data_IF_945880888716
#
_entry.id   IF_945880888716
#
_cell.length_a   1.000
_cell.length_b   1.000
_cell.length_c   1.000
_cell.angle_alpha   90.00
_cell.angle_beta   90.00
_cell.angle_gamma   90.00
#
_symmetry.space_group_name_H-M   'P 1'
#
loop_
_entity.id
_entity.type
_entity.pdbx_description
1 polymer ?
#
# COMPACT_ATOMS: atom_id res chain seq x y z
N UNK A 1 -10.99 15.90 61.86
CA UNK A 1 -11.19 16.18 60.71
C UNK A 1 -10.22 16.04 59.74
N UNK A 2 -9.46 15.40 59.17
CA UNK A 2 -8.61 15.47 57.75
C UNK A 2 -9.49 15.54 56.56
N UNK A 3 -8.90 16.75 55.33
CA UNK A 3 -9.49 16.58 54.67
C UNK A 3 -8.80 16.35 53.46
N UNK A 4 -10.02 14.70 53.01
CA UNK A 4 -9.50 13.79 51.64
C UNK A 4 -8.84 14.57 50.68
N UNK A 5 -7.54 14.05 50.40
CA UNK A 5 -6.74 14.87 49.38
C UNK A 5 -7.19 13.95 48.06
N UNK A 6 -7.64 14.71 46.89
CA UNK A 6 -7.96 14.16 45.94
C UNK A 6 -7.25 13.86 44.85
N UNK A 7 -7.49 12.76 43.81
CA UNK A 7 -6.46 12.16 43.80
C UNK A 7 -5.67 12.66 42.34
N UNK A 8 -4.58 13.09 42.52
CA UNK A 8 -3.72 13.91 41.59
C UNK A 8 -4.08 13.06 40.14
N UNK A 9 -4.29 14.28 38.91
CA UNK A 9 -4.46 13.27 37.69
C UNK A 9 -2.78 12.85 37.23
N UNK A 10 -3.09 11.41 37.00
CA UNK A 10 -2.00 10.43 36.18
C UNK A 10 -1.50 11.24 34.99
N UNK A 11 -0.28 11.80 35.59
CA UNK A 11 0.25 12.23 34.63
C UNK A 11 0.86 11.19 33.11
N UNK A 12 0.24 11.75 32.43
CA UNK A 12 -0.09 10.86 31.08
C UNK A 12 1.29 10.86 30.43
N UNK A 13 2.50 9.67 30.96
CA UNK A 13 4.00 9.68 30.54
C UNK A 13 3.72 10.32 28.85
N UNK A 14 4.74 11.21 28.60
CA UNK A 14 4.99 11.57 26.78
C UNK A 14 5.19 10.46 26.10
N UNK A 15 4.67 10.35 24.71
CA UNK A 15 4.99 9.15 23.81
C UNK A 15 6.12 9.58 23.17
N UNK A 16 6.92 8.99 24.51
CA UNK A 16 8.58 8.53 24.06
C UNK A 16 8.95 8.34 22.43
N UNK A 17 9.37 8.19 21.33
CA UNK A 17 10.17 7.60 20.35
C UNK A 17 9.15 7.32 19.51
N UNK A 18 8.07 7.79 18.36
CA UNK A 18 7.72 7.83 17.10
C UNK A 18 9.23 8.26 16.41
N UNK A 19 9.31 7.20 15.34
CA UNK A 19 10.50 7.21 14.72
C UNK A 19 9.73 8.24 13.27
N UNK A 20 10.44 9.59 13.23
CA UNK A 20 9.70 10.34 12.20
C UNK A 20 10.47 10.50 10.50
N UNK A 21 10.94 9.49 10.49
CA UNK A 21 11.10 8.87 9.36
C UNK A 21 10.46 7.94 8.66
N UNK A 22 9.75 7.02 9.21
CA UNK A 22 8.76 6.30 9.38
C UNK A 22 7.33 6.84 9.12
N UNK A 23 6.98 7.97 9.88
CA UNK A 23 5.54 8.94 9.53
C UNK A 23 5.72 9.55 8.25
N UNK A 24 7.07 9.95 8.16
CA UNK A 24 7.27 10.69 6.95
C UNK A 24 6.99 10.06 6.02
N UNK A 25 7.58 8.84 5.81
CA UNK A 25 7.49 7.69 4.57
C UNK A 25 6.51 7.44 4.53
N UNK A 26 5.22 7.11 5.47
CA UNK A 26 3.98 6.60 4.90
C UNK A 26 2.85 8.17 4.63
N UNK A 27 3.43 9.30 5.51
CA UNK A 27 2.53 10.25 4.75
C UNK A 27 2.52 11.06 3.34
N UNK A 28 4.04 10.43 2.90
CA UNK A 28 4.65 10.67 1.71
C UNK A 28 3.65 10.05 0.79
N UNK A 29 3.92 8.46 0.75
CA UNK A 29 3.17 7.16 0.12
C UNK A 29 1.72 7.25 0.31
N UNK A 30 0.70 8.42 1.26
CA UNK A 30 -0.18 8.78 1.45
C UNK A 30 -1.05 9.31 0.09
N UNK A 31 -0.23 10.28 0.16
CA UNK A 31 0.03 11.63 -0.80
C UNK A 31 0.21 11.37 -2.24
N UNK A 32 0.63 10.31 -2.98
CA UNK A 32 1.12 10.05 -3.83
C UNK A 32 0.32 9.04 -4.30
N UNK A 33 -0.28 8.37 -3.48
CA UNK A 33 -1.28 7.25 -3.60
C UNK A 33 -2.19 7.72 -4.08
N UNK A 34 -2.82 8.58 -3.75
CA UNK A 34 -4.19 9.41 -4.17
C UNK A 34 -4.49 9.70 -5.78
N UNK A 35 -2.95 10.10 -5.92
CA UNK A 35 -3.11 10.57 -7.64
C UNK A 35 -3.46 9.05 -8.54
N UNK A 36 -3.30 7.60 -8.21
CA UNK A 36 -3.68 6.77 -9.01
C UNK A 36 -4.91 6.70 -8.79
N UNK A 37 -5.15 6.52 -7.35
CA UNK A 37 -7.17 6.42 -7.52
C UNK A 37 -7.73 7.39 -8.29
N UNK A 38 -7.71 8.74 -7.90
CA UNK A 38 -8.00 9.77 -8.51
C UNK A 38 -8.26 9.41 -10.29
N UNK A 39 -6.66 9.41 -10.87
CA UNK A 39 -6.22 8.95 -11.97
C UNK A 39 -7.81 7.61 -12.70
N UNK A 40 -7.67 6.62 -12.32
CA UNK A 40 -8.31 5.59 -12.15
C UNK A 40 -9.96 5.59 -12.22
N UNK A 41 -10.28 6.90 -10.83
CA UNK A 41 -11.75 7.34 -10.96
C UNK A 41 -12.07 8.45 -12.35
N UNK A 42 -11.38 9.24 -12.01
CA UNK A 42 -11.69 10.56 -13.29
C UNK A 42 -10.77 11.05 -14.58
N UNK A 43 -9.81 10.27 -14.95
CA UNK A 43 -8.65 10.60 -16.12
C UNK A 43 -9.97 10.12 -17.49
N UNK A 44 -10.10 11.02 -18.46
CA UNK A 44 -10.94 10.42 -19.36
C UNK A 44 -10.44 9.18 -20.17
N UNK A 45 -11.41 8.37 -20.42
CA UNK A 45 -11.08 7.29 -21.60
C UNK A 45 -10.53 6.06 -20.77
N UNK A 46 -9.61 6.12 -19.79
CA UNK A 46 -9.20 5.35 -18.81
C UNK A 46 -7.91 4.14 -19.70
N UNK A 47 -6.62 5.55 -19.94
CA UNK A 47 -6.18 4.69 -21.22
C UNK A 47 -4.95 3.75 -19.83
N UNK A 48 -4.40 2.83 -20.37
CA UNK A 48 -3.89 2.08 -19.46
C UNK A 48 -2.00 3.06 -19.48
N UNK A 49 -1.49 2.42 -18.04
CA UNK A 49 -0.60 3.76 -18.26
C UNK A 49 0.97 2.94 -18.36
N UNK A 50 0.71 1.67 -18.58
CA UNK A 50 1.84 0.90 -18.51
C UNK A 50 1.93 -0.09 -20.07
N UNK A 51 0.87 0.50 -21.00
CA UNK A 51 0.82 0.03 -22.73
C UNK A 51 1.26 0.61 -23.03
N UNK A 52 3.19 0.60 -23.27
CA UNK A 52 3.83 1.04 -24.20
C UNK A 52 3.59 1.64 -25.54
N UNK A 53 2.26 1.01 -26.18
CA UNK A 53 1.54 1.51 -27.34
C UNK A 53 0.57 2.84 -27.38
N UNK A 54 -0.21 2.70 -26.30
CA UNK A 54 -0.75 3.72 -25.98
C UNK A 54 -0.10 5.06 -24.85
N UNK A 55 0.50 4.97 -24.29
CA UNK A 55 0.78 5.72 -22.78
C UNK A 55 1.70 6.75 -23.40
N UNK A 56 1.53 7.87 -22.77
CA UNK A 56 2.77 8.93 -22.76
C UNK A 56 3.93 8.91 -21.18
N UNK A 57 4.60 9.80 -21.63
CA UNK A 57 5.65 9.73 -20.50
C UNK A 57 4.82 10.33 -19.46
N UNK A 58 4.46 11.58 -19.48
CA UNK A 58 3.31 12.13 -18.13
C UNK A 58 2.71 11.10 -17.61
N UNK A 59 1.88 10.37 -18.57
CA UNK A 59 0.95 9.24 -17.91
C UNK A 59 1.34 8.17 -17.32
N UNK A 60 2.84 7.80 -17.64
CA UNK A 60 3.30 6.93 -17.51
C UNK A 60 4.33 6.82 -16.14
N UNK A 61 4.97 7.69 -15.95
CA UNK A 61 5.12 8.34 -14.66
C UNK A 61 4.58 8.79 -13.86
N UNK A 62 3.16 9.45 -13.88
CA UNK A 62 2.32 9.15 -12.60
C UNK A 62 2.07 7.92 -11.98
N UNK A 63 1.62 7.02 -12.86
CA UNK A 63 1.41 5.78 -12.22
C UNK A 63 2.55 5.08 -11.74
N UNK A 64 4.09 5.78 -12.39
CA UNK A 64 5.59 4.89 -12.22
C UNK A 64 5.49 5.01 -10.35
N UNK A 65 5.33 6.79 -10.28
CA UNK A 65 5.42 7.00 -8.46
C UNK A 65 4.48 6.26 -7.84
N UNK A 66 3.39 6.06 -8.10
CA UNK A 66 2.74 5.39 -7.59
C UNK A 66 3.08 3.83 -7.04
N UNK A 67 3.89 3.17 -7.53
CA UNK A 67 4.44 1.87 -7.55
C UNK A 67 5.13 1.50 -6.01
N UNK A 68 5.71 2.76 -5.88
CA UNK A 68 6.22 2.88 -4.42
C UNK A 68 5.25 2.88 -3.16
N UNK A 69 3.82 2.74 -3.40
CA UNK A 69 3.06 3.01 -2.10
C UNK A 69 2.90 1.57 -1.58
N UNK A 70 2.10 0.89 -2.66
CA UNK A 70 1.96 -0.60 -2.21
C UNK A 70 3.24 -0.99 -1.31
N UNK A 71 4.61 -1.53 -1.49
CA UNK A 71 5.08 -1.94 -0.81
C UNK A 71 5.93 -1.35 -0.14
N UNK A 72 5.64 0.28 0.24
CA UNK A 72 6.51 0.98 1.20
C UNK A 72 5.43 0.63 2.50
N UNK A 73 3.87 0.40 1.97
CA UNK A 73 2.88 0.55 3.43
C UNK A 73 3.27 -1.20 4.18
N UNK A 74 3.06 -2.23 3.14
CA UNK A 74 3.52 -3.44 3.67
C UNK A 74 4.96 -4.07 4.34
N UNK A 75 5.96 -2.74 4.23
CA UNK A 75 7.16 -3.24 4.41
C UNK A 75 6.89 -2.31 5.29
N UNK A 76 6.48 -1.16 5.83
CA UNK A 76 6.36 -0.46 7.08
C UNK A 76 5.60 -0.93 7.74
N UNK A 77 4.33 -1.72 7.55
CA UNK A 77 3.65 -2.33 8.39
C UNK A 77 4.36 -3.45 9.16
N UNK A 78 5.24 -4.29 8.77
CA UNK A 78 6.17 -4.75 9.11
C UNK A 78 7.26 -4.34 10.04
N UNK A 79 7.81 -3.52 10.29
CA UNK A 79 8.64 -3.01 11.11
C UNK A 79 7.80 -2.26 11.98
N UNK A 80 6.33 -1.68 11.75
CA UNK A 80 5.88 -1.05 12.90
C UNK A 80 5.11 -2.72 14.38
N UNK A 81 5.08 -3.41 13.66
CA UNK A 81 4.63 -5.00 14.20
C UNK A 81 6.02 -4.75 15.02
N UNK A 82 7.07 -5.20 14.59
CA UNK A 82 8.11 -4.92 15.14
C UNK A 82 8.34 -4.40 16.27
N UNK A 83 8.12 -3.09 16.19
CA UNK A 83 8.50 -1.97 17.52
C UNK A 83 6.91 -1.89 18.20
N UNK A 84 6.00 -1.75 18.20
CA UNK A 84 5.03 -2.73 18.77
C UNK A 84 5.22 -4.11 19.79
N UNK A 85 6.20 -5.13 19.35
CA UNK A 85 6.10 -6.00 20.01
C UNK A 85 6.95 -5.30 21.03
N UNK A 86 7.91 -4.10 20.86
CA UNK A 86 8.78 -3.98 22.33
C UNK A 86 7.71 -3.41 23.50
N UNK A 87 6.83 -3.18 23.42
CA UNK A 87 5.92 -2.77 24.54
C UNK A 87 4.71 -3.79 24.64
N UNK A 88 5.24 -5.00 24.24
CA UNK A 88 3.94 -6.21 24.53
C UNK A 88 4.74 -7.75 24.98
N UNK A 89 4.05 -8.13 25.49
CA UNK A 89 4.30 -9.91 25.34
C UNK A 89 4.45 -10.50 24.12
N UNK A 90 4.96 -11.65 23.96
CA UNK A 90 4.95 -12.35 22.51
C UNK A 90 3.60 -12.27 22.10
N UNK A 91 2.94 -13.16 23.78
CA UNK A 91 1.57 -13.52 23.04
C UNK A 91 0.13 -12.54 22.68
N UNK A 92 0.88 -11.51 23.66
CA UNK A 92 -0.19 -10.32 23.30
C UNK A 92 0.10 -9.63 21.84
N UNK A 93 1.75 -9.79 21.51
CA UNK A 93 1.92 -9.15 20.15
C UNK A 93 0.65 -9.77 18.76
N UNK A 94 1.38 -11.39 19.28
CA UNK A 94 0.94 -12.60 18.55
C UNK A 94 -0.66 -12.20 18.73
N UNK A 95 -1.72 -11.82 19.60
CA UNK A 95 -2.74 -11.89 19.34
C UNK A 95 -3.36 -10.68 19.06
N UNK A 96 -2.65 -8.91 19.38
CA UNK A 96 -2.64 -8.25 18.56
C UNK A 96 -2.80 -8.01 16.88
N UNK A 97 -1.88 -9.17 16.96
CA UNK A 97 -1.79 -9.31 14.93
C UNK A 97 -2.52 -9.83 14.46
N UNK A 98 -2.69 -10.82 14.79
CA UNK A 98 -3.78 -11.63 14.82
C UNK A 98 -5.66 -10.81 14.14
N UNK A 99 -5.75 -10.19 15.52
CA UNK A 99 -7.17 -9.26 15.47
C UNK A 99 -7.27 -8.45 14.35
N UNK A 100 -5.98 -7.34 15.03
CA UNK A 100 -5.93 -6.67 13.76
C UNK A 100 -5.79 -6.79 12.17
N UNK A 101 -5.00 -8.45 12.54
CA UNK A 101 -5.52 -8.79 10.63
C UNK A 101 -6.82 -9.05 10.69
N UNK A 102 -7.27 -9.68 11.09
CA UNK A 102 -9.23 -9.69 10.52
C UNK A 102 -9.30 -8.29 10.49
N UNK A 103 -9.52 -7.63 11.29
CA UNK A 103 -10.24 -6.12 11.18
C UNK A 103 -9.65 -5.27 10.12
N UNK A 104 -8.55 -5.76 9.21
CA UNK A 104 -8.36 -4.82 7.82
C UNK A 104 -9.09 -5.75 6.55
N UNK A 105 -9.03 -7.03 6.73
CA UNK A 105 -9.67 -7.66 5.82
C UNK A 105 -11.42 -7.33 6.00
N UNK A 106 -11.92 -7.19 7.58
CA UNK A 106 -13.33 -6.89 7.12
C UNK A 106 -13.18 -5.27 6.96
N UNK A 107 -12.58 -4.21 6.96
CA UNK A 107 -12.46 -2.82 6.27
C UNK A 107 -12.45 -3.04 5.20
N UNK A 108 -11.77 -4.03 4.15
CA UNK A 108 -11.47 -4.45 2.92
C UNK A 108 -12.29 -4.40 2.56
N UNK A 109 -13.54 -5.84 2.50
CA UNK A 109 -14.65 -6.06 2.03
C UNK A 109 -15.80 -5.13 2.24
N UNK A 110 -15.93 -4.68 3.94
CA UNK A 110 -16.90 -3.98 3.95
C UNK A 110 -17.02 -2.30 3.22
N UNK A 111 -15.90 -1.99 3.86
CA UNK A 111 -16.03 -0.86 3.89
C UNK A 111 -15.30 -0.03 2.54
N UNK A 112 -14.39 -0.53 1.97
CA UNK A 112 -13.71 -0.21 1.10
C UNK A 112 -14.09 -0.67 -0.44
N UNK A 113 -14.63 -1.61 -0.39
CA UNK A 113 -15.54 -2.22 -1.43
C UNK A 113 -16.35 -1.17 -1.74
N UNK A 114 -17.29 -1.15 -0.56
CA UNK A 114 -18.71 -0.21 -0.61
C UNK A 114 -17.77 1.34 -1.12
N UNK A 115 -16.93 1.54 -0.69
CA UNK A 115 -16.23 3.08 -1.40
C UNK A 115 -16.38 3.33 -2.35
N UNK A 116 -15.46 2.30 -3.17
CA UNK A 116 -15.05 2.04 -4.27
C UNK A 116 -16.38 1.44 -5.36
N UNK A 117 -16.79 0.75 -5.19
CA UNK A 117 -18.45 0.43 -6.12
C UNK A 117 -19.78 1.61 -5.55
N UNK A 118 -19.86 1.71 -4.60
CA UNK A 118 -20.94 2.19 -4.19
C UNK A 118 -22.21 1.27 -4.54
N UNK A 119 -22.05 0.19 -4.32
CA UNK A 119 -22.38 -1.16 -4.46
C UNK A 119 -23.25 -1.66 -3.03
N UNK A 120 -24.54 -1.56 -2.30
CA UNK A 120 -24.79 -1.98 -1.12
C UNK A 120 -25.30 -3.64 -1.50
N UNK A 121 -24.72 -3.94 -2.67
CA UNK A 121 -24.88 -5.75 -2.72
C UNK A 121 -23.74 -7.00 -2.80
N UNK A 122 -22.65 -5.54 -2.79
CA UNK A 122 -21.35 -6.52 -3.28
C UNK A 122 -21.37 -7.27 -4.22
N UNK A 123 -21.90 -6.96 -5.38
CA UNK A 123 -21.32 -7.63 -6.11
C UNK A 123 -20.21 -7.89 -7.24
N UNK A 124 -19.18 -6.85 -6.35
CA UNK A 124 -17.85 -7.25 -6.87
C UNK A 124 -16.87 -7.03 -5.54
N UNK A 125 -16.45 -8.43 -5.20
CA UNK A 125 -15.69 -8.05 -3.84
C UNK A 125 -14.00 -7.84 -4.58
N UNK A 126 -13.64 -7.23 -4.09
CA UNK A 126 -12.03 -6.92 -4.58
C UNK A 126 -10.56 -7.02 -3.52
N UNK A 127 -9.88 -7.96 -3.21
CA UNK A 127 -8.91 -8.30 -2.67
C UNK A 127 -7.67 -7.31 -3.09
N UNK A 128 -7.55 -6.14 -2.25
CA UNK A 128 -6.87 -5.17 -3.20
C UNK A 128 -5.46 -5.20 -1.50
N UNK A 129 -4.69 -4.28 -1.03
CA UNK A 129 -3.85 -4.05 -0.64
C UNK A 129 -3.70 -4.13 0.96
N UNK A 130 -5.04 -3.80 1.68
CA UNK A 130 -5.23 -3.67 2.99
C UNK A 130 -5.74 -5.26 3.34
N UNK A 131 -6.08 -6.05 2.61
CA UNK A 131 -6.75 -7.67 2.65
C UNK A 131 -5.12 -8.30 2.44
N UNK A 132 -3.87 -7.58 1.55
CA UNK A 132 -2.53 -8.16 1.45
C UNK A 132 -2.00 -8.04 3.34
N UNK A 133 -2.04 -6.41 3.27
CA UNK A 133 -1.75 -6.00 4.91
C UNK A 133 -1.86 -6.81 6.10
N UNK A 134 -3.83 -7.68 5.87
CA UNK A 134 -4.64 -8.06 7.23
C UNK A 134 -3.79 -9.50 6.90
N UNK A 135 -4.14 -10.40 5.73
CA UNK A 135 -4.01 -11.15 5.90
C UNK A 135 -2.07 -11.62 6.12
N UNK A 136 -1.56 -10.86 5.57
CA UNK A 136 0.38 -11.31 6.00
C UNK A 136 0.17 -10.70 7.61
N UNK A 137 -0.18 -10.52 8.27
CA UNK A 137 -0.43 -9.98 9.34
C UNK A 137 -0.66 -11.03 10.68
N UNK A 138 -1.98 -11.60 10.05
CA UNK A 138 -2.32 -12.55 10.69
C UNK A 138 -1.28 -13.66 10.44
N UNK A 139 -0.55 -14.25 9.26
CA UNK A 139 0.70 -14.90 9.43
C UNK A 139 1.72 -14.36 10.03
N UNK A 140 2.30 -13.50 10.05
CA UNK A 140 3.05 -12.84 11.15
C UNK A 140 3.05 -12.87 12.37
N UNK A 141 1.48 -12.76 12.57
CA UNK A 141 1.42 -13.05 14.14
C UNK A 141 1.42 -14.60 14.75
N UNK A 142 0.68 -15.45 13.86
CA UNK A 142 1.31 -17.45 14.01
C UNK A 142 2.63 -17.02 14.07
N UNK A 143 3.39 -16.23 13.16
CA UNK A 143 4.75 -16.71 13.41
C UNK A 143 5.60 -16.51 14.41
N UNK A 144 4.85 -15.09 15.06
CA UNK A 144 5.25 -14.78 16.51
C UNK A 144 4.95 -15.47 17.79
N UNK A 145 3.21 -16.35 17.29
CA UNK A 145 2.92 -17.20 18.12
C UNK A 145 3.71 -18.61 18.55
N UNK A 146 4.11 -18.96 17.03
CA UNK A 146 5.13 -20.00 17.00
C UNK A 146 6.44 -19.52 17.60
N UNK A 147 6.71 -18.77 18.62
CA UNK A 147 8.05 -17.96 19.05
C UNK A 147 9.08 -18.21 18.39
N UNK A 148 9.11 -17.94 16.78
CA UNK A 148 10.23 -17.68 15.65
C UNK A 148 10.52 -16.25 16.16
N UNK A 149 11.99 -16.21 15.74
CA UNK A 149 12.80 -14.96 16.08
C UNK A 149 12.81 -13.86 15.01
N UNK A 150 12.59 -12.25 14.86
CA UNK A 150 12.72 -11.75 14.63
C UNK A 150 13.57 -11.76 13.22
N UNK A 151 14.84 -12.56 13.11
CA UNK A 151 15.58 -12.44 12.51
C UNK A 151 15.17 -13.76 11.16
N UNK A 152 14.20 -14.74 12.14
CA UNK A 152 14.38 -15.70 11.47
C UNK A 152 13.15 -15.60 10.15
N UNK A 153 11.86 -14.96 10.75
CA UNK A 153 10.88 -14.03 9.99
C UNK A 153 11.49 -13.44 8.81
N UNK A 154 12.62 -12.45 9.11
CA UNK A 154 13.21 -11.45 8.02
C UNK A 154 13.67 -12.72 6.97
N UNK A 155 14.62 -13.64 7.36
CA UNK A 155 14.56 -14.54 6.19
C UNK A 155 13.73 -15.38 5.82
N UNK A 156 12.86 -15.79 6.29
CA UNK A 156 11.33 -16.19 5.63
C UNK A 156 11.12 -15.72 4.61
N UNK A 157 11.01 -14.41 4.90
CA UNK A 157 10.55 -12.92 4.15
C UNK A 157 11.10 -12.76 3.26
N UNK A 158 12.89 -12.70 3.06
CA UNK A 158 13.71 -12.86 1.94
C UNK A 158 13.63 -13.74 1.20
N UNK A 159 13.49 -15.12 1.63
CA UNK A 159 13.33 -16.55 0.92
C UNK A 159 11.87 -16.27 0.03
N UNK A 160 10.67 -16.00 0.41
CA UNK A 160 9.32 -15.59 -0.19
C UNK A 160 9.71 -14.11 -1.29
N UNK A 161 10.09 -13.81 -1.13
CA UNK A 161 10.61 -12.50 -2.11
C UNK A 161 11.66 -12.78 -2.66
N UNK A 162 12.69 -13.72 -2.94
CA UNK A 162 13.60 -14.37 -3.82
C UNK A 162 12.79 -15.45 -4.67
N UNK A 163 12.05 -16.04 -4.03
CA UNK A 163 11.99 -17.34 -4.92
C UNK A 163 10.22 -17.44 -5.31
N UNK A 164 9.61 -16.24 -5.41
CA UNK A 164 8.15 -16.44 -5.40
C UNK A 164 8.21 -16.56 -7.07
N UNK A 165 8.50 -15.49 -7.94
CA UNK A 165 8.82 -15.75 -9.34
C UNK A 165 9.58 -16.84 -9.83
N UNK A 166 9.45 -18.15 -9.09
CA UNK A 166 10.06 -18.98 -9.81
C UNK A 166 8.61 -19.95 -10.30
N UNK A 167 7.32 -19.22 -9.54
CA UNK A 167 6.42 -19.85 -10.69
C UNK A 167 6.02 -19.60 -11.40
N UNK A 168 6.94 -18.05 -12.47
CA UNK A 168 6.50 -17.13 -13.80
C UNK A 168 7.45 -18.42 -14.55
N UNK A 169 8.70 -19.14 -14.05
CA UNK A 169 9.56 -19.96 -14.85
C UNK A 169 8.86 -21.15 -15.40
N UNK A 170 8.01 -22.00 -13.97
CA UNK A 170 7.38 -23.30 -14.21
C UNK A 170 6.26 -23.15 -14.91
N UNK A 171 5.67 -22.09 -14.60
CA UNK A 171 4.61 -22.38 -15.32
C UNK A 171 3.74 -21.75 -16.40
N UNK A 172 4.74 -20.99 -17.31
CA UNK A 172 4.67 -20.49 -18.29
C UNK A 172 3.23 -20.08 -18.55
N UNK A 173 3.02 -19.04 -18.13
CA UNK A 173 1.47 -18.35 -18.29
C UNK A 173 0.25 -19.02 -18.32
N UNK A 174 0.04 -20.37 -18.36
CA UNK A 174 -1.19 -20.99 -19.08
C UNK A 174 -1.79 -21.59 -18.07
N UNK A 175 -1.70 -21.82 -16.93
CA UNK A 175 -2.23 -22.40 -15.69
C UNK A 175 -3.22 -21.68 -14.61
N UNK A 176 -3.34 -20.38 -14.88
CA UNK A 176 -3.89 -20.16 -13.53
C UNK A 176 -5.96 -19.76 -13.62
N UNK A 177 -6.12 -21.15 -14.03
CA UNK A 177 -7.58 -21.83 -13.78
C UNK A 177 -8.06 -21.69 -12.17
N UNK A 178 -6.95 -21.92 -11.45
CA UNK A 178 -7.26 -22.52 -9.70
C UNK A 178 -7.69 -20.96 -8.46
N UNK A 179 -7.98 -20.87 -8.16
CA UNK A 179 -8.33 -20.19 -7.33
C UNK A 179 -7.64 -20.01 -6.14
N UNK A 180 -7.07 -20.84 -5.65
CA UNK A 180 -6.05 -20.69 -4.17
C UNK A 180 -4.84 -20.92 -5.49
N UNK A 181 -4.46 -20.86 -6.30
CA UNK A 181 -3.64 -20.20 -6.88
C UNK A 181 -3.06 -18.90 -7.03
N UNK A 182 -4.10 -18.31 -7.80
CA UNK A 182 -4.44 -17.04 -7.57
C UNK A 182 -4.41 -16.17 -6.01
N UNK A 183 -4.89 -16.46 -5.70
CA UNK A 183 -4.94 -16.17 -4.20
C UNK A 183 -3.76 -15.98 -3.44
N UNK A 184 -2.99 -16.99 -3.79
CA UNK A 184 -1.38 -17.31 -2.90
C UNK A 184 -0.28 -16.71 -4.11
N UNK A 185 -0.40 -16.72 -5.26
CA UNK A 185 1.49 -16.25 -5.76
C UNK A 185 0.87 -15.61 -7.37
N UNK A 186 -0.51 -16.13 -7.86
CA UNK A 186 -0.69 -15.35 -9.24
C UNK A 186 -1.87 -14.57 -9.71
N UNK A 187 -1.73 -13.62 -8.86
CA UNK A 187 -3.17 -12.67 -8.51
C UNK A 187 -2.99 -11.25 -10.39
N UNK A 188 -4.25 -11.66 -10.86
CA UNK A 188 -3.85 -10.90 -12.40
C UNK A 188 -4.39 -8.98 -12.20
N UNK A 189 -4.01 -9.15 -11.17
CA UNK A 189 -4.70 -7.47 -11.17
C UNK A 189 -6.15 -7.67 -10.56
N UNK A 190 -6.18 -6.00 -11.94
CA UNK A 190 -7.76 -5.40 -11.78
C UNK A 190 -8.64 -6.37 -13.30
N UNK A 191 -7.40 -7.00 -14.14
CA UNK A 191 -8.36 -7.71 -15.66
C UNK A 191 -9.09 -9.26 -15.05
N UNK A 192 -8.94 -9.81 -14.15
CA UNK A 192 -10.03 -11.14 -14.14
C UNK A 192 -10.58 -10.92 -13.14
N UNK A 193 -11.95 -10.73 -12.96
CA UNK A 193 -12.72 -11.49 -11.84
C UNK A 193 -13.25 -12.77 -11.97
N UNK A 194 -13.33 -13.65 -11.07
CA UNK A 194 -14.06 -14.71 -10.48
C UNK A 194 -14.99 -15.07 -10.62
N UNK A 195 -16.20 -15.67 -10.99
CA UNK A 195 -17.92 -16.03 -10.24
C UNK A 195 -17.50 -16.34 -9.40
N UNK A 196 -18.50 -16.10 -8.45
CA UNK A 196 -18.57 -16.67 -6.98
C UNK A 196 -20.05 -17.57 -7.01
N UNK A 197 -20.89 -17.07 -8.35
CA UNK A 197 -22.61 -17.41 -8.69
C UNK A 197 -23.15 -16.30 -8.10
N UNK A 198 -24.99 -16.36 -8.65
CA UNK A 198 -25.82 -15.48 -8.29
C UNK A 198 -25.47 -14.14 -8.52
N UNK A 199 -24.37 -13.88 -9.26
CA UNK A 199 -24.14 -12.81 -9.95
C UNK A 199 -22.98 -11.69 -8.96
N UNK A 200 -22.13 -12.61 -8.11
CA UNK A 200 -21.49 -12.00 -7.46
C UNK A 200 -19.79 -12.35 -8.25
N UNK A 201 -18.84 -11.74 -7.94
CA UNK A 201 -17.38 -11.69 -8.53
C UNK A 201 -16.36 -11.67 -7.16
N UNK A 202 -15.38 -11.95 -7.70
CA UNK A 202 -14.10 -11.85 -6.64
C UNK A 202 -13.06 -11.47 -7.38
N UNK A 203 -12.13 -10.32 -7.47
CA UNK A 203 -11.05 -9.71 -7.64
C UNK A 203 -9.79 -10.29 -7.44
N UNK A 204 -9.19 -10.62 -7.39
CA UNK A 204 -7.49 -10.45 -5.95
C UNK A 204 -6.32 -9.79 -7.17
N UNK A 205 -6.67 -8.92 -6.71
CA UNK A 205 -5.29 -7.53 -7.17
C UNK A 205 -3.93 -7.98 -6.83
N UNK A 206 -4.22 -8.62 -5.47
CA UNK A 206 -2.98 -8.68 -4.88
C UNK A 206 -2.35 -10.05 -4.00
N UNK A 207 -1.82 -10.59 -4.79
CA UNK A 207 -1.42 -12.11 -4.39
C UNK A 207 -0.64 -12.18 -2.83
N UNK A 208 -1.66 -13.27 -2.49
CA UNK A 208 -0.98 -13.32 -0.71
C UNK A 208 0.65 -13.52 -0.29
N UNK A 209 1.54 -13.91 -1.05
CA UNK A 209 2.66 -14.96 -0.55
C UNK A 209 3.78 -13.61 -1.08
N UNK A 210 3.73 -13.02 -2.14
CA UNK A 210 4.63 -12.40 -1.90
C UNK A 210 4.94 -10.70 -1.02
N UNK A 211 3.65 -10.66 -0.44
CA UNK A 211 3.39 -9.49 0.01
C UNK A 211 3.71 -9.73 1.39
N UNK A 212 3.42 -10.91 1.49
CA UNK A 212 3.75 -11.58 3.20
C UNK A 212 5.12 -11.67 3.35
N UNK A 213 5.88 -11.73 2.14
CA UNK A 213 7.18 -12.17 2.03
C UNK A 213 8.16 -10.29 2.68
N UNK A 214 6.97 -9.52 1.82
CA UNK A 214 7.37 -7.91 2.01
C UNK A 214 7.21 -7.63 3.91
N UNK A 215 6.36 -7.87 4.14
CA UNK A 215 5.81 -7.51 5.76
C UNK A 215 7.24 -8.56 6.48
N UNK A 216 7.04 -9.45 6.06
CA UNK A 216 8.37 -10.41 7.46
C UNK A 216 9.51 -9.93 6.93
N UNK A 217 9.91 -9.37 5.84
CA UNK A 217 11.61 -8.61 5.82
C UNK A 217 11.42 -7.24 6.23
N UNK A 218 10.01 -6.60 6.61
CA UNK A 218 10.24 -5.58 7.05
C UNK A 218 10.34 -5.57 8.70
N UNK A 219 9.63 -6.70 8.80
CA UNK A 219 9.22 -6.91 10.55
C UNK A 219 10.69 -7.64 10.97
N UNK A 220 11.64 -8.33 9.85
CA UNK A 220 13.59 -8.78 10.46
C UNK A 220 13.67 -7.58 10.51
N UNK A 221 14.12 -6.58 9.96
CA UNK A 221 14.59 -5.12 9.36
C UNK A 221 14.04 -3.79 10.57
N UNK A 222 13.13 -4.16 11.23
CA UNK A 222 12.66 -3.88 12.08
C UNK A 222 13.61 -3.71 13.57
N UNK A 223 14.09 -4.50 13.45
CA UNK A 223 15.65 -4.77 14.73
C UNK A 223 16.19 -3.90 14.57
N UNK A 224 16.86 -2.93 13.56
CA UNK A 224 17.41 -2.43 13.63
C UNK A 224 17.00 -0.60 13.94
N UNK A 225 15.96 -0.70 14.45
CA UNK A 225 15.24 0.53 15.16
C UNK A 225 15.20 0.15 16.59
N UNK A 226 16.20 -1.08 16.78
CA UNK A 226 16.44 -1.09 18.64
C UNK A 226 17.75 -0.44 18.68
N UNK A 227 18.77 -0.54 17.55
CA UNK A 227 20.34 0.08 17.49
C UNK A 227 20.46 1.85 17.20
N UNK A 228 21.52 2.18 16.89
CA UNK A 228 21.98 3.29 17.18
C UNK A 228 21.46 3.89 15.76
N UNK A 229 21.09 5.24 15.77
CA UNK A 229 20.52 6.00 14.17
C UNK A 229 21.88 5.96 13.39
N UNK A 230 23.24 5.65 13.22
CA UNK A 230 24.15 6.44 12.65
C UNK A 230 24.21 4.91 12.08
N UNK A 231 24.51 3.76 12.57
CA UNK A 231 24.67 2.46 11.89
C UNK A 231 23.51 1.70 11.50
N UNK A 232 22.15 2.29 11.98
CA UNK A 232 21.09 2.09 11.25
C UNK A 232 20.54 2.67 9.20
N UNK A 233 21.19 3.64 9.37
CA UNK A 233 20.86 4.84 8.18
C UNK A 233 21.82 4.16 7.08
N UNK A 234 23.29 4.24 7.65
CA UNK A 234 24.23 3.11 6.83
C UNK A 234 24.03 2.17 6.52
N UNK A 235 23.07 1.22 7.02
CA UNK A 235 22.50 0.03 7.19
C UNK A 235 21.39 -0.14 5.72
N UNK A 236 21.01 0.82 6.31
CA UNK A 236 19.18 1.29 5.03
C UNK A 236 20.34 1.87 3.85
N UNK A 237 20.96 2.58 3.93
CA UNK A 237 22.04 2.80 2.43
C UNK A 237 22.12 1.81 1.74
N UNK A 238 23.17 0.82 2.37
CA UNK A 238 23.82 -0.10 1.72
C UNK A 238 22.73 -1.31 1.04
N UNK A 239 21.88 -1.54 1.65
CA UNK A 239 21.04 -2.12 1.20
C UNK A 239 19.93 -1.79 0.39
N UNK A 240 19.49 -0.61 0.46
CA UNK A 240 19.19 0.10 -0.52
C UNK A 240 19.76 0.04 -2.05
N UNK A 241 21.32 0.05 -1.50
CA UNK A 241 22.45 0.38 -3.01
C UNK A 241 22.06 -0.99 -3.74
N UNK A 242 22.44 -1.79 -2.69
CA UNK A 242 22.26 -3.78 -3.33
C UNK A 242 20.98 -3.91 -3.59
N UNK A 243 19.65 -3.49 -3.15
CA UNK A 243 18.96 -3.62 -3.97
C UNK A 243 17.77 -2.86 -5.52
N UNK A 244 18.56 -1.68 -6.15
CA UNK A 244 19.01 -1.22 -7.00
C UNK A 244 19.84 -1.47 -7.67
N UNK A 245 21.21 -1.85 -7.07
CA UNK A 245 21.94 -2.87 -8.47
C UNK A 245 21.63 -3.83 -8.87
N UNK A 246 20.80 -5.01 -7.82
CA UNK A 246 20.50 -6.17 -8.37
C UNK A 246 19.47 -6.03 -9.05
N UNK A 247 18.13 -4.92 -8.97
CA UNK A 247 17.01 -4.23 -10.07
C UNK A 247 17.89 -3.87 -11.19
N UNK A 248 19.36 -3.18 -11.81
CA UNK A 248 19.50 -2.81 -12.79
C UNK A 248 20.57 -3.79 -13.23
N UNK A 249 20.83 -4.77 -12.84
CA UNK A 249 21.72 -5.93 -13.29
C UNK A 249 20.74 -6.98 -13.94
N UNK A 250 19.61 -7.62 -12.86
CA UNK A 250 19.04 -8.65 -13.35
C UNK A 250 17.98 -8.16 -14.41
N UNK A 251 17.22 -6.95 -14.36
CA UNK A 251 16.01 -6.17 -14.73
C UNK A 251 16.78 -5.70 -16.74
N UNK A 252 18.82 -5.47 -16.42
CA UNK A 252 19.81 -4.83 -17.66
C UNK A 252 19.49 -5.90 -18.31
N UNK A 253 19.66 -7.25 -17.93
CA UNK A 253 20.12 -8.39 -18.98
C UNK A 253 18.83 -9.45 -19.05
N UNK A 254 17.29 -9.14 -18.39
CA UNK A 254 16.52 -9.97 -18.19
C UNK A 254 16.37 -11.48 -17.83
N UNK A 255 17.24 -11.25 -16.73
CA UNK A 255 17.61 -13.12 -16.39
C UNK A 255 17.06 -13.82 -15.38
N UNK A 256 15.92 -13.01 -14.46
CA UNK A 256 15.00 -13.25 -13.49
C UNK A 256 14.33 -12.48 -12.80
N UNK A 257 13.22 -12.71 -12.44
CA UNK A 257 12.32 -11.48 -11.35
C UNK A 257 11.53 -10.58 -11.83
N UNK A 258 11.21 -10.64 -13.09
CA UNK A 258 9.99 -10.10 -13.65
C UNK A 258 9.25 -11.03 -15.03
N UNK A 259 8.09 -11.34 -15.16
CA UNK A 259 7.85 -12.07 -15.89
C UNK A 259 7.88 -11.65 -17.33
N UNK A 260 7.54 -9.89 -17.24
CA UNK A 260 7.97 -8.93 -18.57
C UNK A 260 9.08 -8.61 -18.78
N UNK A 261 9.95 -9.37 -19.88
CA UNK A 261 11.03 -8.29 -20.27
C UNK A 261 10.99 -7.23 -20.91
N UNK A 262 12.12 -6.47 -20.47
CA UNK A 262 12.27 -5.23 -21.38
C UNK A 262 12.73 -5.57 -23.06
N UNK A 263 12.19 -4.04 -23.34
CA UNK A 263 12.98 -4.08 -24.67
C UNK A 263 13.60 -2.98 -25.16
N UNK A 264 14.39 -2.84 -26.47
CA UNK A 264 14.63 -1.58 -27.10
C UNK A 264 13.40 -1.29 -27.70
N UNK A 265 12.76 0.17 -27.78
CA UNK A 265 11.62 0.54 -28.32
C UNK A 265 12.19 1.30 -29.55
N UNK A 266 10.80 2.26 -30.11
CA UNK A 266 11.56 2.70 -31.35
C UNK A 266 11.89 4.15 -30.75
N UNK A 267 11.84 4.61 -29.82
CA UNK A 267 12.76 5.79 -29.26
C UNK A 267 12.95 5.55 -27.91
N UNK A 268 14.21 6.47 -27.63
CA UNK A 268 15.02 6.30 -26.23
C UNK A 268 14.17 6.05 -25.20
N UNK A 269 13.34 6.89 -25.07
CA UNK A 269 12.27 7.58 -23.82
C UNK A 269 11.17 6.35 -23.69
N UNK A 270 10.57 5.55 -24.88
CA UNK A 270 9.67 4.30 -24.33
C UNK A 270 10.73 2.89 -24.16
N UNK A 271 11.65 3.18 -24.72
CA UNK A 271 12.98 2.11 -24.44
C UNK A 271 13.11 2.22 -23.18
N UNK A 272 13.50 3.62 -22.34
CA UNK A 272 13.67 3.99 -20.64
C UNK A 272 12.30 3.50 -20.07
N UNK A 273 11.44 3.38 -20.53
CA UNK A 273 9.82 3.45 -19.67
C UNK A 273 9.86 2.14 -20.08
N UNK A 274 10.08 0.98 -20.40
CA UNK A 274 10.37 -0.27 -20.91
C UNK A 274 10.64 -0.86 -20.28
N UNK A 275 12.32 -0.55 -19.57
CA UNK A 275 13.09 -1.01 -18.62
C UNK A 275 12.31 -0.48 -17.26
N UNK A 276 11.42 0.52 -17.09
CA UNK A 276 11.29 0.78 -16.09
C UNK A 276 9.67 0.49 -15.48
N UNK A 277 9.23 -0.07 -16.49
CA UNK A 277 7.55 -0.88 -16.32
C UNK A 277 7.89 -2.36 -16.05
N UNK A 278 8.07 -2.39 -14.57
CA UNK A 278 7.83 -3.44 -14.05
C UNK A 278 6.53 -4.17 -13.84
N UNK A 279 6.67 -5.78 -13.60
CA UNK A 279 5.14 -6.31 -13.21
C UNK A 279 4.80 -5.75 -11.89
N UNK A 280 3.85 -5.29 -11.42
CA UNK A 280 3.23 -4.80 -10.10
C UNK A 280 2.20 -6.32 -9.73
N UNK A 281 1.23 -6.82 -10.50
CA UNK A 281 0.56 -8.24 -10.56
C UNK A 281 0.49 -9.19 -11.33
N UNK A 282 1.46 -10.39 -10.51
CA UNK A 282 1.58 -10.73 -9.00
C UNK A 282 3.25 -9.31 -9.40
N UNK A 283 3.39 -9.01 -8.55
CA UNK A 283 4.57 -7.98 -7.81
C UNK A 283 5.36 -8.79 -7.55
N UNK A 284 6.37 -8.44 -8.89
CA UNK A 284 7.88 -9.56 -9.07
C UNK A 284 9.02 -9.17 -8.36
N UNK A 285 9.99 -9.56 -8.43
CA UNK A 285 11.05 -9.24 -7.67
C UNK A 285 11.72 -8.04 -8.10
N UNK A 286 11.89 -7.56 -9.15
CA UNK A 286 12.78 -6.49 -9.84
C UNK A 286 11.51 -5.30 -9.46
N UNK A 287 10.36 -5.53 -9.39
CA UNK A 287 9.50 -4.41 -9.10
C UNK A 287 9.90 -4.22 -7.11
N UNK A 288 9.91 -5.07 -6.85
CA UNK A 288 10.06 -4.93 -5.11
C UNK A 288 12.05 -4.26 -5.13
N UNK A 289 12.43 -4.97 -5.68
CA UNK A 289 14.16 -4.57 -5.78
C UNK A 289 13.89 -2.97 -5.83
N UNK A 290 13.66 -2.33 -7.05
CA UNK A 290 13.12 -1.28 -7.27
C UNK A 290 12.45 0.06 -6.58
N UNK A 291 11.55 -0.58 -6.04
CA UNK A 291 10.56 0.14 -5.42
C UNK A 291 11.02 -0.02 -3.37
N UNK A 292 11.22 -1.06 -2.89
CA UNK A 292 11.84 -1.17 -1.65
C UNK A 292 13.06 -0.22 -1.95
N UNK A 293 14.08 -0.58 -2.60
CA UNK A 293 15.04 0.18 -2.85
C UNK A 293 15.09 1.81 -2.31
N UNK A 294 14.11 2.08 -3.29
CA UNK A 294 13.98 3.76 -2.83
C UNK A 294 13.63 4.10 -1.87
N UNK A 295 12.50 3.15 -0.91
CA UNK A 295 11.57 3.33 0.13
C UNK A 295 12.74 3.64 1.21
N UNK A 296 13.63 2.25 1.27
CA UNK A 296 15.32 2.31 2.33
C UNK A 296 16.22 3.54 1.77
N UNK A 297 16.18 4.68 0.81
CA UNK A 297 17.17 5.85 0.22
C UNK A 297 16.12 6.93 1.40
N UNK A 298 14.98 6.84 1.13
CA UNK A 298 14.10 7.62 1.87
C UNK A 298 14.20 7.91 3.30
N UNK A 299 13.89 6.66 3.87
CA UNK A 299 14.05 6.09 5.25
C UNK A 299 15.39 6.77 5.59
N UNK A 300 17.25 6.46 5.34
CA UNK A 300 17.74 6.89 5.26
C UNK A 300 18.60 8.38 5.18
N UNK A 301 17.63 8.99 4.56
CA UNK A 301 17.63 10.44 3.94
C UNK A 301 16.65 11.11 5.00
N UNK A 302 15.92 10.24 5.68
CA UNK A 302 14.86 10.97 6.71
C UNK A 302 14.97 11.08 7.92
N UNK A 303 15.95 10.41 8.16
CA UNK A 303 16.47 10.10 9.94
C UNK A 303 16.34 11.78 10.63
N UNK A 304 16.87 12.40 10.25
CA UNK A 304 17.12 14.23 10.89
C UNK A 304 16.37 15.00 10.55
N UNK A 305 15.19 14.83 9.24
CA UNK A 305 14.61 15.75 8.89
C UNK A 305 13.28 16.28 9.83
N UNK A 306 13.26 17.66 9.95
CA UNK A 306 12.28 18.51 10.94
C UNK A 306 11.87 20.01 10.41
N UNK A 307 11.94 19.98 8.86
CA UNK A 307 11.65 21.05 8.22
C UNK A 307 9.70 21.51 8.18
N UNK A 308 9.08 22.28 7.78
CA UNK A 308 7.60 22.85 7.52
C UNK A 308 7.18 21.54 6.76
N UNK A 309 7.75 21.26 5.72
CA UNK A 309 7.62 20.34 4.88
C UNK A 309 7.22 18.73 5.63
N UNK A 310 8.22 18.30 6.14
CA UNK A 310 8.19 17.17 6.56
C UNK A 310 7.39 16.74 7.74
N UNK A 311 7.12 18.01 8.57
CA UNK A 311 5.82 17.79 9.14
C UNK A 311 4.40 18.10 8.92
N UNK A 312 4.32 18.57 7.64
CA UNK A 312 2.78 18.35 6.87
C UNK A 312 3.00 16.86 6.22
N UNK A 313 4.12 16.42 6.30
CA UNK A 313 3.46 14.65 5.27
C UNK A 313 3.64 13.89 6.90
N UNK A 314 4.40 14.12 8.12
CA UNK A 314 3.96 13.41 8.95
C UNK A 314 2.36 13.46 9.72
N UNK A 315 1.69 14.57 9.34
CA UNK A 315 0.23 14.65 9.82
C UNK A 315 -0.37 13.64 9.11
N UNK A 316 -0.08 13.45 8.14
CA UNK A 316 -1.16 12.16 7.31
C UNK A 316 -0.19 10.52 7.78
N UNK A 317 0.80 10.27 7.36
CA UNK A 317 1.71 9.60 8.18
C UNK A 317 1.09 8.96 9.99
N UNK A 318 0.99 10.11 10.52
CA UNK A 318 0.52 9.40 11.93
C UNK A 318 -0.99 8.87 12.06
N UNK A 319 -2.10 9.00 10.89
CA UNK A 319 -3.24 8.63 11.02
C UNK A 319 -3.66 7.61 9.20
N UNK A 320 -2.61 7.05 8.89
CA UNK A 320 -2.34 6.08 7.41
C UNK A 320 -3.78 5.83 7.10
N UNK A 321 -4.27 4.98 8.14
CA UNK A 321 -5.36 3.97 7.50
C UNK A 321 -7.09 4.70 8.00
N UNK A 322 -6.69 5.76 8.36
CA UNK A 322 -7.98 6.77 8.30
C UNK A 322 -8.03 8.04 7.61
N UNK A 323 -6.68 8.09 6.85
CA UNK A 323 -6.78 9.35 5.30
C UNK A 323 -7.05 8.07 4.51
N UNK A 324 -6.93 6.66 4.70
CA UNK A 324 -7.09 5.81 3.46
C UNK A 324 -8.56 5.83 3.31
N UNK A 325 -9.49 5.28 4.55
CA UNK A 325 -10.94 5.70 4.52
C UNK A 325 -11.27 6.78 3.81
N UNK A 326 -10.93 8.22 4.31
CA UNK A 326 -11.44 9.25 3.92
C UNK A 326 -11.55 9.50 2.46
N UNK A 327 -10.00 9.13 1.88
CA UNK A 327 -10.10 10.08 0.61
C UNK A 327 -10.70 8.66 -0.10
N UNK A 328 -10.96 7.32 0.13
CA UNK A 328 -11.39 6.74 -0.85
C UNK A 328 -13.37 7.45 -0.82
N UNK A 329 -13.57 7.83 0.40
CA UNK A 329 -15.21 8.04 0.49
C UNK A 329 -15.32 9.55 -0.19
N UNK A 330 -13.91 10.64 -0.20
CA UNK A 330 -14.38 11.15 -0.71
C UNK A 330 -14.08 11.45 -2.26
N UNK A 331 -12.81 10.94 -2.65
CA UNK A 331 -12.71 10.83 -4.10
C UNK A 331 -14.23 10.16 -4.61
N UNK A 332 -14.70 9.07 -4.31
CA UNK A 332 -15.88 8.49 -5.31
C UNK A 332 -16.96 9.57 -4.98
N UNK A 333 -17.30 10.81 -3.72
CA UNK A 333 -17.87 11.34 -3.80
C UNK A 333 -17.59 12.56 -4.88
N UNK A 334 -16.42 12.81 -4.82
CA UNK A 334 -16.07 13.88 -6.16
C UNK A 334 -16.89 13.67 -7.22
N UNK A 335 -16.01 12.05 -7.83
CA UNK A 335 -16.68 11.20 -8.92
C UNK A 335 -17.69 11.45 -9.21
N UNK A 336 -18.54 11.62 -8.26
CA UNK A 336 -19.86 11.03 -8.57
C UNK A 336 -20.67 12.38 -9.09
N UNK A 337 -20.38 13.80 -8.06
CA UNK A 337 -20.80 15.07 -8.07
C UNK A 337 -19.92 15.26 -9.23
N UNK A 338 -18.80 15.22 -9.95
CA UNK A 338 -18.81 15.00 -11.59
C UNK A 338 -19.21 14.51 -12.46
N UNK A 339 -19.27 13.24 -12.69
CA UNK A 339 -20.60 12.81 -13.40
C UNK A 339 -21.80 13.15 -12.96
N UNK A 340 -22.53 13.59 -12.16
CA UNK A 340 -24.07 14.31 -12.52
C UNK A 340 -23.08 15.95 -13.41
N UNK A 341 -22.70 16.51 -12.89
CA UNK A 341 -22.21 18.07 -13.37
C UNK A 341 -21.93 18.25 -14.71
N UNK A 342 -21.77 17.04 -15.14
CA UNK A 342 -20.95 16.72 -16.91
C UNK A 342 -22.12 16.62 -17.96
N UNK A 343 -23.67 15.97 -17.06
CA UNK A 343 -24.61 16.01 -17.59
C UNK A 343 -24.84 14.10 -17.65
N UNK A 344 -24.64 13.73 -16.87
CA UNK A 344 -24.68 12.46 -17.04
C UNK A 344 -26.10 12.02 -16.44
N UNK A 345 -26.56 10.70 -16.32
CA UNK A 345 -27.73 10.53 -15.53
C UNK A 345 -27.53 8.89 -15.24
N UNK A 346 -28.20 8.46 -14.31
CA UNK A 346 -28.06 7.40 -13.68
C UNK A 346 -28.35 5.91 -14.54
N UNK A 347 -29.00 6.37 -15.71
CA UNK A 347 -28.75 5.12 -16.82
C UNK A 347 -27.91 4.97 -17.10
N UNK A 348 -26.76 6.09 -17.45
CA UNK A 348 -25.27 5.92 -18.08
C UNK A 348 -24.04 5.24 -17.13
N UNK A 349 -24.71 4.67 -15.68
CA UNK A 349 -24.43 4.42 -14.86
C UNK A 349 -24.00 3.09 -15.11
N UNK A 350 -22.12 2.75 -14.97
CA UNK A 350 -21.82 1.29 -16.08
C UNK A 350 -22.08 0.31 -14.68
N UNK A 351 -22.93 -0.10 -14.85
CA UNK A 351 -22.97 -1.57 -14.14
C UNK A 351 -21.94 -2.99 -14.10
N UNK A 352 -22.01 -2.56 -15.41
CA UNK A 352 -20.62 -4.03 -15.86
C UNK A 352 -19.17 -3.51 -15.27
N UNK A 353 -19.11 -2.29 -15.17
CA UNK A 353 -17.54 -2.05 -14.68
C UNK A 353 -18.27 -1.73 -12.95
N UNK A 354 -18.20 -3.11 -12.39
CA UNK A 354 -18.59 -3.08 -10.44
C UNK A 354 -17.72 -2.36 -9.95
N UNK A 355 -16.49 -2.18 -10.34
CA UNK A 355 -15.33 -1.64 -9.71
C UNK A 355 -15.44 0.13 -9.67
N UNK A 356 -15.99 0.61 -10.62
CA UNK A 356 -16.10 2.18 -10.76
C UNK A 356 -16.93 2.39 -11.73
N UNK A 357 -18.52 2.47 -11.35
CA UNK A 357 -19.42 2.30 -11.72
C UNK A 357 -19.90 3.67 -12.44
N UNK A 358 -19.67 5.17 -11.61
CA UNK A 358 -19.97 6.17 -11.92
C UNK A 358 -18.60 7.14 -12.70
N UNK A 359 -17.50 6.17 -13.82
CA UNK A 359 -16.56 6.31 -14.43
C UNK A 359 -16.48 5.83 -15.72
N UNK A 360 -17.37 6.61 -16.37
CA UNK A 360 -17.84 5.97 -17.93
C UNK A 360 -16.97 6.19 -19.14
N UNK A 361 -16.21 6.01 -20.08
CA UNK A 361 -15.14 6.03 -20.80
C UNK A 361 -15.68 7.09 -21.35
N UNK A 362 -16.52 7.81 -21.40
CA UNK A 362 -17.22 9.03 -22.61
C UNK A 362 -17.33 10.03 -21.16
N UNK A 363 -16.85 10.23 -20.15
CA UNK A 363 -16.60 11.26 -19.03
C UNK A 363 -15.12 11.28 -18.14
N UNK A 364 -14.97 12.32 -17.90
CA UNK A 364 -13.68 12.27 -17.14
C UNK A 364 -12.70 13.43 -17.23
N UNK A 365 -11.99 14.03 -17.08
CA UNK A 365 -10.85 15.32 -16.92
C UNK A 365 -9.61 14.68 -17.60
N UNK A 366 -9.01 15.72 -18.54
CA UNK A 366 -7.67 15.61 -18.85
C UNK A 366 -7.17 15.21 -17.30
N UNK A 367 -5.80 15.16 -17.67
CA UNK A 367 -4.98 14.46 -16.24
C UNK A 367 -4.18 15.71 -15.73
N UNK A 368 -4.17 16.94 -15.79
CA UNK A 368 -4.08 18.31 -15.58
C UNK A 368 -5.23 18.39 -14.55
N UNK A 369 -6.40 18.44 -15.07
CA UNK A 369 -7.67 18.57 -14.34
C UNK A 369 -7.05 17.37 -13.17
N UNK A 370 -6.84 16.00 -13.27
CA UNK A 370 -6.80 14.75 -12.26
C UNK A 370 -6.26 15.49 -11.14
N UNK A 371 -4.53 15.99 -11.15
CA UNK A 371 -3.62 16.62 -10.72
C UNK A 371 -4.11 17.84 -9.52
N UNK A 372 -5.08 18.47 -10.22
CA UNK A 372 -5.80 19.71 -10.05
C UNK A 372 -6.53 18.81 -8.71
N UNK A 373 -7.75 18.12 -8.79
CA UNK A 373 -8.61 17.39 -8.04
C UNK A 373 -7.47 16.97 -6.61
N UNK A 374 -6.78 16.09 -7.20
CA UNK A 374 -5.61 15.37 -6.18
C UNK A 374 -5.29 16.38 -5.26
N UNK A 375 -4.38 17.82 -5.78
CA UNK A 375 -4.11 18.72 -4.45
C UNK A 375 -5.57 19.35 -3.88
N UNK A 376 -6.74 19.69 -4.88
CA UNK A 376 -7.72 19.72 -3.49
C UNK A 376 -8.04 18.98 -2.17
N UNK A 377 -7.98 17.70 -2.85
CA UNK A 377 -8.29 16.81 -2.04
C UNK A 377 -7.29 16.39 -0.57
N UNK A 378 -5.74 16.53 -1.19
CA UNK A 378 -5.28 16.63 -0.38
C UNK A 378 -4.80 17.71 0.82
N UNK A 379 -5.42 19.24 0.19
CA UNK A 379 -5.50 19.82 1.25
C UNK A 379 -7.01 19.96 2.38
N UNK A 380 -8.02 19.20 1.32
CA UNK A 380 -9.44 18.92 2.53
C UNK A 380 -8.98 17.99 3.36
N UNK A 381 -8.56 16.86 3.33
CA UNK A 381 -8.07 15.98 4.41
C UNK A 381 -7.13 16.58 5.30
N UNK A 382 -6.17 17.57 4.71
CA UNK A 382 -5.31 18.29 5.88
C UNK A 382 -5.90 18.00 7.32
N UNK A 383 -7.02 18.85 7.51
CA UNK A 383 -7.53 19.05 9.30
C UNK A 383 -8.44 17.91 9.51
N UNK A 384 -9.05 17.22 8.67
CA UNK A 384 -9.58 16.09 9.56
C UNK A 384 -8.40 15.17 9.91
N UNK A 385 -6.83 15.03 8.79
CA UNK A 385 -5.58 14.39 9.53
C UNK A 385 -5.28 14.38 11.00
N UNK A 386 -5.03 15.70 10.63
CA UNK A 386 -4.53 16.68 11.90
C UNK A 386 -5.24 16.52 13.27
N UNK A 387 -7.14 16.83 13.02
CA UNK A 387 -7.55 16.70 13.82
C UNK A 387 -7.19 15.10 14.66
N UNK A 388 -7.88 14.51 13.77
CA UNK A 388 -7.56 12.71 14.42
C UNK A 388 -6.26 12.30 14.89
N UNK A 389 -5.65 12.89 14.23
CA UNK A 389 -3.97 12.71 15.02
C UNK A 389 -4.06 13.36 16.24
N UNK A 390 -4.20 14.35 16.46
CA UNK A 390 -4.52 14.93 18.07
C UNK A 390 -5.35 14.05 19.11
N UNK A 391 -6.61 13.63 18.72
CA UNK A 391 -7.76 12.95 18.87
C UNK A 391 -7.09 11.63 19.86
N UNK A 392 -6.37 11.26 18.50
CA UNK A 392 -5.72 9.68 19.08
C UNK A 392 -4.84 9.65 20.45
N UNK A 393 -3.75 11.12 20.40
CA UNK A 393 -3.12 11.20 21.62
C UNK A 393 -3.94 11.89 22.86
N UNK A 394 -5.18 12.22 22.73
CA UNK A 394 -5.85 12.82 23.97
C UNK A 394 -6.51 11.38 24.53
N UNK A 395 -7.23 10.66 23.74
CA UNK A 395 -7.43 9.13 24.16
C UNK A 395 -7.31 8.10 24.27
N UNK A 396 -8.00 7.00 25.19
CA UNK A 396 -7.15 6.04 25.16
C UNK A 396 -8.47 4.48 24.66
N UNK A 397 -9.45 5.31 23.75
CA UNK A 397 -10.44 4.17 23.16
C UNK A 397 -9.08 3.00 22.55
N UNK A 398 -9.86 1.60 22.89
CA UNK A 398 -8.84 0.80 22.40
C UNK A 398 -9.19 0.41 20.86
N UNK A 399 -10.40 1.18 20.33
CA UNK A 399 -10.38 1.28 18.75
C UNK A 399 -9.64 1.88 18.24
N UNK A 400 -8.99 3.28 18.59
CA UNK A 400 -8.14 3.96 18.17
C UNK A 400 -6.61 3.53 17.49
N UNK A 401 -6.31 1.63 18.37
CA UNK A 401 -5.09 1.27 17.97
C UNK A 401 -5.40 0.16 16.59
N UNK A 402 -6.44 0.47 15.88
CA UNK A 402 -6.59 -0.18 15.11
C UNK A 402 -6.79 0.72 13.77
N UNK A 403 -7.04 2.49 14.44
CA UNK A 403 -7.12 3.05 12.75
C UNK A 403 -5.88 4.05 12.72
#
# INVERSE_FOLDING_TARGET
MNPLSSPKPTEVAPIKNRIASIDLLRGLVMLIMAIDHLRDLLHHGHPNPTDLHTTTPVLFFTRWITHFCAPAFVFLSGISAFLAGRRRSRDQLAGFLIKRGFWLIFVEIVVIDFATSVDPFYHLIVFQVIWAIGASMILLGLLVWAKTTPLTIGIIGLIICLGHNINDVLHNHSVDTDLVWRLFLSARGFTTADSLGSGHFLLIAYALLPWTGVMLAGYGLGTLYSGDAAKRKRTLTVLAVVLLLVFGVFRGFNIYGDPVPWSIQNNDILSIISFLNVTKYPCSLMYLCLTLGMALLVLAGTEKSGNRFTRILIVYGNVPFFYYICHWFLAQSITIFLFFSMGHHLNEVNNDKFAFPFSPNNAGLPLAGVYAVWLILVVLLYFPCRWFGQYKKTHGQWWLSYL
#
